data_IF_444995229101
#
_entry.id   IF_444995229101
#
_cell.length_a   1.000
_cell.length_b   1.000
_cell.length_c   1.000
_cell.angle_alpha   90.00
_cell.angle_beta   90.00
_cell.angle_gamma   90.00
#
_symmetry.space_group_name_H-M   'P 1'
#
loop_
_entity.id
_entity.type
_entity.pdbx_description
1 polymer ?
#
# COMPACT_ATOMS: atom_id res chain seq x y z
N UNK A 1 -3.81 5.08 15.67
CA UNK A 1 -3.50 5.39 14.49
C UNK A 1 -4.07 6.59 13.33
N UNK A 2 -3.08 7.02 12.65
CA UNK A 2 -3.90 8.44 12.23
C UNK A 2 -5.17 8.55 11.29
N UNK A 3 -5.76 9.50 11.05
CA UNK A 3 -6.88 9.56 10.32
C UNK A 3 -6.41 10.10 8.67
N UNK A 4 -7.75 10.22 7.69
CA UNK A 4 -7.28 10.18 6.41
C UNK A 4 -6.59 11.78 6.65
N UNK A 5 -7.59 12.41 6.93
CA UNK A 5 -6.92 14.03 7.02
C UNK A 5 -5.78 14.63 7.39
N UNK A 6 -5.56 13.75 8.36
CA UNK A 6 -4.45 13.95 8.75
C UNK A 6 -3.04 13.43 7.93
N UNK A 7 -3.37 12.21 7.39
CA UNK A 7 -2.66 12.09 6.28
C UNK A 7 -2.32 12.84 5.31
N UNK A 8 -3.57 13.39 4.58
CA UNK A 8 -3.79 14.38 3.15
C UNK A 8 -2.82 15.98 4.37
N UNK A 9 -2.75 16.21 5.53
CA UNK A 9 -1.89 17.42 5.82
C UNK A 9 -0.85 16.86 6.43
N UNK A 10 -0.34 16.52 6.43
CA UNK A 10 1.26 15.42 6.53
C UNK A 10 1.68 15.30 5.06
N UNK A 11 0.66 14.92 4.04
CA UNK A 11 1.12 14.73 2.83
C UNK A 11 0.38 15.46 1.83
N UNK A 12 0.55 16.54 1.69
CA UNK A 12 -0.48 17.42 0.93
C UNK A 12 -0.50 17.02 -0.65
N UNK A 13 0.30 16.70 -1.27
CA UNK A 13 0.81 16.32 -2.91
C UNK A 13 0.29 14.77 -3.32
N UNK A 14 -0.26 14.20 -2.05
CA UNK A 14 -0.90 12.54 -1.97
C UNK A 14 -1.97 13.04 -2.74
N UNK A 15 -2.65 12.29 -3.68
CA UNK A 15 -3.59 12.66 -4.95
C UNK A 15 -4.11 10.80 -4.73
N UNK A 16 -5.44 10.61 -5.49
CA UNK A 16 -5.78 9.09 -5.71
C UNK A 16 -4.71 8.42 -6.92
N UNK A 17 -3.96 8.87 -7.69
CA UNK A 17 -3.02 8.25 -8.46
C UNK A 17 -1.77 8.00 -7.66
N UNK A 18 -1.81 8.58 -6.56
CA UNK A 18 -0.27 8.57 -5.41
C UNK A 18 0.16 9.83 -5.71
N UNK A 19 1.40 9.68 -5.18
CA UNK A 19 2.15 11.52 -5.40
C UNK A 19 2.01 12.31 -6.64
N UNK A 20 2.02 13.68 -6.19
CA UNK A 20 2.55 14.29 -7.79
C UNK A 20 3.05 14.28 -7.98
N UNK A 21 4.00 14.08 -9.26
CA UNK A 21 4.81 14.06 -9.84
C UNK A 21 5.14 14.98 -11.45
N UNK A 22 5.93 15.15 -12.03
CA UNK A 22 6.11 16.00 -13.52
C UNK A 22 6.67 14.68 -14.22
N UNK A 23 6.34 15.04 -15.39
CA UNK A 23 6.12 13.56 -16.32
C UNK A 23 6.44 15.11 -17.70
N UNK A 24 7.62 15.24 -18.55
CA UNK A 24 7.93 16.05 -19.80
C UNK A 24 7.84 17.52 -19.22
N UNK A 25 7.94 17.83 -18.05
CA UNK A 25 7.80 18.92 -17.62
C UNK A 25 6.48 19.36 -17.11
N UNK A 26 5.41 18.44 -17.57
CA UNK A 26 4.20 18.51 -17.10
C UNK A 26 3.72 18.10 -15.59
N UNK A 27 3.06 18.72 -14.94
CA UNK A 27 2.13 18.41 -13.54
C UNK A 27 1.45 17.02 -13.83
N UNK A 28 1.87 15.95 -13.28
CA UNK A 28 0.87 14.66 -13.25
C UNK A 28 -0.06 14.46 -11.54
N UNK A 29 -1.20 14.65 -11.04
CA UNK A 29 -1.93 14.21 -10.48
C UNK A 29 -3.30 14.15 -10.83
N UNK A 30 -4.15 13.27 -9.49
CA UNK A 30 -5.90 13.16 -9.77
C UNK A 30 -6.46 12.87 -9.16
N UNK A 31 -7.57 13.05 -8.51
CA UNK A 31 -8.91 12.45 -7.99
C UNK A 31 -8.16 13.16 -6.04
N UNK A 32 -9.04 13.00 -5.13
CA UNK A 32 -8.69 13.32 -4.03
C UNK A 32 -9.19 12.39 -3.21
N UNK A 33 -7.59 12.07 -2.13
CA UNK A 33 -8.01 10.67 -1.74
C UNK A 33 -9.01 11.17 -0.04
N UNK A 34 -9.63 12.23 0.09
CA UNK A 34 -10.65 12.50 1.29
C UNK A 34 -11.82 12.13 0.81
N UNK A 35 -12.06 11.88 -0.32
CA UNK A 35 -13.37 11.80 -1.38
C UNK A 35 -13.74 10.21 -0.69
N UNK A 36 -13.24 8.88 0.19
CA UNK A 36 -13.87 8.42 -0.09
C UNK A 36 -13.09 7.47 0.93
N UNK A 37 -13.81 7.66 2.63
CA UNK A 37 -13.73 7.46 4.04
C UNK A 37 -13.91 5.79 4.33
N UNK A 38 -14.58 5.39 3.48
CA UNK A 38 -15.20 4.02 3.80
C UNK A 38 -13.84 3.39 3.29
N UNK A 39 -13.67 3.74 1.92
CA UNK A 39 -12.66 2.56 1.33
C UNK A 39 -11.28 2.84 2.16
N UNK A 40 -10.76 3.96 2.52
CA UNK A 40 -9.53 4.29 3.52
C UNK A 40 -9.89 3.27 4.94
N UNK A 41 -10.62 2.98 5.33
CA UNK A 41 -11.14 1.50 6.68
C UNK A 41 -10.92 0.55 6.31
N UNK A 42 -11.83 0.48 5.40
CA UNK A 42 -11.48 -0.90 4.60
C UNK A 42 -10.35 -1.48 4.65
N UNK A 43 -9.47 -0.70 3.85
CA UNK A 43 -8.11 -1.00 3.66
C UNK A 43 -7.43 -1.10 4.80
N UNK A 44 -7.23 -0.30 5.49
CA UNK A 44 -6.52 0.09 7.31
C UNK A 44 -7.30 -1.74 8.09
N UNK A 45 -8.75 -1.85 7.91
CA UNK A 45 -8.82 -2.81 8.72
C UNK A 45 -8.22 -4.12 8.02
N UNK A 46 -8.25 -4.37 6.81
CA UNK A 46 -7.66 -5.09 5.99
C UNK A 46 -6.32 -5.61 6.42
N UNK A 47 -5.44 -4.34 6.00
CA UNK A 47 -4.04 -4.35 6.54
C UNK A 47 -3.68 -5.30 7.82
N UNK A 48 -4.60 -4.09 9.11
CA UNK A 48 -4.11 -4.36 10.21
C UNK A 48 -4.29 -5.93 10.67
N UNK A 49 -5.16 -6.27 9.60
CA UNK A 49 -5.71 -7.82 10.28
C UNK A 49 -4.96 -8.82 9.76
N UNK A 50 -4.15 -8.18 8.46
CA UNK A 50 -3.60 -9.68 7.71
C UNK A 50 -2.72 -9.53 7.51
N UNK A 51 -1.82 -8.37 7.28
CA UNK A 51 -0.27 -7.98 6.72
C UNK A 51 0.55 -7.67 7.55
N UNK A 52 1.25 -8.44 8.01
CA UNK A 52 2.60 -7.97 9.04
C UNK A 52 3.80 -7.12 8.87
N UNK A 53 3.86 -5.74 9.87
CA UNK A 53 5.25 -5.10 9.58
C UNK A 53 6.72 -5.90 8.89
N UNK A 54 7.39 -5.47 9.20
CA UNK A 54 8.99 -5.95 8.88
C UNK A 54 9.84 -4.85 9.04
N UNK A 55 11.22 -5.11 9.54
CA UNK A 55 12.27 -4.41 9.83
C UNK A 55 12.66 -3.50 8.59
N UNK A 56 12.98 -4.30 7.55
CA UNK A 56 13.37 -3.64 6.20
C UNK A 56 12.39 -3.65 4.97
N UNK A 57 12.80 -2.89 4.27
CA UNK A 57 12.04 -2.45 3.22
C UNK A 57 11.38 -3.26 2.20
N UNK A 58 10.62 -3.26 1.69
CA UNK A 58 10.22 -4.64 0.62
C UNK A 58 9.72 -3.93 -0.24
N UNK A 59 11.13 -4.10 -1.51
CA UNK A 59 11.46 -3.71 -2.71
C UNK A 59 10.65 -4.17 -3.99
N UNK A 60 10.02 -5.77 -3.38
CA UNK A 60 9.81 -6.69 -4.53
C UNK A 60 7.97 -5.92 -5.19
N UNK A 61 7.25 -4.87 -4.62
CA UNK A 61 6.44 -4.47 -5.63
C UNK A 61 6.26 -3.28 -5.24
N UNK A 62 5.81 -2.16 -5.72
CA UNK A 62 5.80 -0.84 -5.33
C UNK A 62 3.76 -0.60 -4.81
N UNK A 63 3.64 0.36 -4.03
CA UNK A 63 1.96 0.25 -3.77
C UNK A 63 1.47 0.28 -5.01
N UNK A 64 2.20 0.55 -6.22
CA UNK A 64 0.74 0.26 -7.13
C UNK A 64 0.62 -1.25 -7.30
N UNK A 65 1.69 -2.17 -7.57
CA UNK A 65 1.65 -3.35 -7.27
C UNK A 65 0.79 -4.18 -5.96
N UNK A 66 0.83 -3.97 -5.15
CA UNK A 66 0.70 -4.46 -4.01
C UNK A 66 -1.40 -3.60 -3.96
N UNK A 67 -1.47 -2.60 -4.40
CA UNK A 67 -2.83 -2.14 -4.39
C UNK A 67 -3.68 -2.91 -5.36
N UNK A 68 -3.27 -3.59 -6.20
CA UNK A 68 -3.71 -4.58 -6.79
C UNK A 68 -4.43 -5.81 -6.16
N UNK A 69 -3.09 -6.43 -5.32
CA UNK A 69 -3.44 -7.74 -4.17
C UNK A 69 -4.21 -7.19 -3.33
N UNK A 70 -4.21 -6.13 -2.89
CA UNK A 70 -5.69 -5.57 -1.77
C UNK A 70 -6.57 -5.86 -2.30
N UNK A 71 -6.72 -5.29 -3.50
CA UNK A 71 -8.12 -5.03 -4.18
C UNK A 71 -8.44 -6.38 -4.44
N UNK A 72 -7.78 -7.44 -4.69
CA UNK A 72 -8.33 -8.98 -5.47
C UNK A 72 -8.99 -8.86 -3.52
N UNK A 73 -8.24 -9.24 -2.94
CA UNK A 73 -8.36 -9.59 -1.15
C UNK A 73 -9.79 -9.26 -1.05
N UNK A 74 -10.17 -7.77 -0.75
CA UNK A 74 -11.10 -7.20 -0.54
C UNK A 74 -12.25 -7.15 -1.38
N UNK A 75 -12.25 -7.32 -2.70
CA UNK A 75 -13.51 -7.44 -4.05
C UNK A 75 -13.73 -6.32 -4.31
N UNK A 76 -13.27 -5.15 -4.35
CA UNK A 76 -13.41 -4.03 -5.08
C UNK A 76 -12.35 -3.62 -4.99
N UNK A 77 -12.30 -2.07 -6.04
CA UNK A 77 -11.41 -1.28 -6.87
C UNK A 77 -10.71 -0.25 -5.55
N UNK A 78 -9.41 -0.17 -5.55
CA UNK A 78 -8.92 0.84 -4.56
C UNK A 78 -7.68 1.64 -5.46
N UNK A 79 -7.45 3.04 -5.11
CA UNK A 79 -6.85 3.35 -5.60
C UNK A 79 -5.68 3.99 -5.76
N UNK A 80 -4.19 3.70 -5.93
CA UNK A 80 -3.07 3.98 -5.42
C UNK A 80 -2.85 4.80 -4.46
N UNK A 81 -3.61 5.93 -4.47
CA UNK A 81 -3.24 7.01 -2.95
C UNK A 81 -3.83 6.45 -1.84
N UNK A 82 -5.10 5.75 -2.12
CA UNK A 82 -5.70 5.55 -0.96
C UNK A 82 -5.07 4.06 -0.24
N UNK A 83 -4.36 3.70 -1.09
CA UNK A 83 -3.80 2.61 -0.40
C UNK A 83 -2.00 3.36 0.41
N UNK A 84 -1.78 3.92 -0.43
CA UNK A 84 -0.52 4.26 0.50
C UNK A 84 -0.85 5.54 1.60
N UNK A 85 -2.40 5.96 1.54
CA UNK A 85 -2.70 6.97 2.92
C UNK A 85 -2.83 5.71 4.03
N UNK A 86 -3.73 4.61 3.73
CA UNK A 86 -4.02 3.52 4.34
C UNK A 86 -2.55 2.81 5.39
N UNK A 87 -1.78 2.99 4.38
CA UNK A 87 -0.17 2.18 4.90
C UNK A 87 0.28 2.70 5.62
N UNK A 88 0.06 4.36 5.39
CA UNK A 88 1.00 5.25 6.29
C UNK A 88 0.47 5.55 7.51
N UNK A 89 -0.98 5.46 7.43
CA UNK A 89 -2.21 5.17 8.98
C UNK A 89 -1.65 4.23 9.70
N UNK A 90 -1.26 3.22 9.04
CA UNK A 90 -1.04 1.66 10.06
C UNK A 90 0.44 2.27 10.09
N UNK A 91 0.94 2.88 10.50
CA UNK A 91 2.67 2.96 10.14
C UNK A 91 3.14 2.04 9.87
N UNK A 92 3.57 1.63 8.65
CA UNK A 92 4.29 1.00 7.88
C UNK A 92 5.29 2.12 7.43
N UNK A 93 6.57 1.36 7.76
CA UNK A 93 7.80 2.37 7.26
C UNK A 93 8.03 2.21 5.90
N UNK A 94 8.10 3.52 4.96
CA UNK A 94 7.96 4.08 3.98
C UNK A 94 8.99 4.47 3.49
N UNK A 95 9.16 4.21 1.85
CA UNK A 95 10.30 4.85 1.04
C UNK A 95 9.29 4.92 -0.71
N UNK A 96 9.70 6.60 -0.29
CA UNK A 96 9.25 7.50 -1.22
C UNK A 96 10.14 8.33 -2.60
N UNK A 97 10.44 7.93 -3.51
CA UNK A 97 11.67 8.31 -4.14
C UNK A 97 11.16 9.52 -5.04
N UNK A 98 10.88 9.52 -6.17
CA UNK A 98 9.95 10.25 -7.20
C UNK A 98 9.18 9.21 -7.98
N UNK A 99 8.06 10.21 -8.69
CA UNK A 99 7.06 9.60 -8.90
C UNK A 99 6.06 9.20 -8.30
N UNK A 100 4.65 8.93 -8.36
CA UNK A 100 3.67 8.37 -7.64
C UNK A 100 3.62 7.28 -7.04
N UNK A 101 4.64 6.76 -6.41
CA UNK A 101 4.28 4.88 -5.87
C UNK A 101 5.54 5.30 -4.82
N UNK A 102 5.13 4.43 -4.14
CA UNK A 102 6.08 4.33 -2.73
C UNK A 102 6.34 2.65 -2.18
N UNK A 103 7.09 2.14 -1.80
CA UNK A 103 7.24 1.17 -1.02
C UNK A 103 7.11 1.11 0.34
N UNK A 104 6.65 -0.21 0.80
CA UNK A 104 6.47 -0.11 2.61
C UNK A 104 6.77 -1.44 3.00
N UNK A 105 7.12 -1.47 3.63
CA UNK A 105 7.80 -2.67 5.09
C UNK A 105 7.19 -3.67 5.64
N UNK A 106 6.51 -4.23 4.36
CA UNK A 106 5.22 -5.36 4.61
C UNK A 106 5.79 -6.39 4.49
N UNK A 107 5.22 -7.51 4.97
CA UNK A 107 5.54 -8.88 5.22
C UNK A 107 5.38 -9.75 3.80
N UNK A 108 6.64 -10.20 3.15
CA UNK A 108 5.81 -10.67 1.36
C UNK A 108 5.42 -12.10 1.95
N UNK A 109 5.70 -12.79 3.28
CA UNK A 109 4.86 -13.83 3.18
C UNK A 109 3.48 -13.70 3.18
N UNK A 110 3.27 -12.62 3.57
CA UNK A 110 1.63 -12.17 4.30
C UNK A 110 1.29 -11.86 2.86
N UNK A 111 1.74 -11.02 2.22
CA UNK A 111 0.96 -10.38 0.42
C UNK A 111 0.88 -11.93 0.11
N UNK A 112 1.87 -12.45 -0.05
CA UNK A 112 2.04 -14.07 -0.77
C UNK A 112 0.72 -14.88 -0.98
N UNK A 113 0.23 -14.94 0.40
CA UNK A 113 -1.15 -15.54 0.76
C UNK A 113 -2.43 -14.62 -0.04
N UNK A 114 -2.04 -13.38 -1.02
CA UNK A 114 -3.31 -12.85 -1.54
C UNK A 114 -2.46 -12.78 -3.27
N UNK A 115 -1.46 -12.72 -3.27
CA UNK A 115 -0.80 -12.15 -4.36
C UNK A 115 -0.68 -13.89 -5.35
N UNK A 116 -1.21 -14.69 -4.98
CA UNK A 116 -1.13 -15.77 -5.58
C UNK A 116 -2.29 -16.61 -5.35
N UNK A 117 -3.30 -17.08 -5.21
CA UNK A 117 -4.22 -16.86 -4.75
C UNK A 117 -4.84 -18.46 -4.91
N UNK A 118 -4.34 -18.68 -6.35
CA UNK A 118 -4.32 -20.56 -6.23
C UNK A 118 -3.05 -21.45 -6.38
N UNK A 119 -2.26 -20.87 -5.43
CA UNK A 119 -0.89 -21.23 -5.52
C UNK A 119 -0.75 -22.38 -3.99
N UNK A 120 -0.60 -23.31 -3.65
CA UNK A 120 -0.79 -24.10 -2.67
C UNK A 120 -0.07 -23.22 -1.51
N UNK A 121 -0.50 -22.97 -0.13
CA UNK A 121 -0.06 -22.59 0.75
C UNK A 121 1.19 -23.08 1.48
N UNK A 122 1.08 -24.42 1.38
CA UNK A 122 1.75 -25.31 1.64
C UNK A 122 3.22 -25.56 1.01
N UNK A 123 3.92 -25.02 -0.13
CA UNK A 123 4.78 -25.13 -0.34
C UNK A 123 5.90 -25.24 -0.05
N UNK A 124 6.20 -25.20 1.37
CA UNK A 124 7.03 -25.59 2.18
C UNK A 124 8.17 -25.25 2.40
N UNK A 125 8.30 -23.94 1.29
CA UNK A 125 9.76 -23.14 1.45
C UNK A 125 9.30 -21.80 2.95
N UNK A 126 10.32 -21.75 3.69
CA UNK A 126 10.37 -20.45 4.54
C UNK A 126 10.23 -19.83 3.04
N UNK A 127 9.68 -18.45 3.66
CA UNK A 127 9.75 -17.20 2.83
C UNK A 127 10.86 -16.02 3.81
N UNK A 128 12.04 -16.54 3.15
CA UNK A 128 13.01 -15.78 3.86
C UNK A 128 13.20 -13.92 3.85
N UNK A 129 11.95 -13.84 2.99
CA UNK A 129 11.74 -12.10 3.29
C UNK A 129 11.06 -12.04 4.42
N UNK A 130 10.50 -12.99 4.90
CA UNK A 130 9.86 -12.47 6.64
C UNK A 130 10.29 -12.65 8.11
N UNK A 131 11.65 -13.23 7.77
CA UNK A 131 12.12 -13.95 8.90
C UNK A 131 12.99 -12.60 9.75
N UNK A 132 13.05 -11.81 9.46
CA UNK A 132 13.30 -10.09 9.74
C UNK A 132 12.27 -9.44 10.63
N UNK A 133 11.09 -9.95 10.41
CA UNK A 133 10.11 -9.60 10.68
C UNK A 133 9.78 -9.49 12.38
#
# INVERSE_FOLDING_TARGET
MKTLEEIKKEHPTLTANGWTYYSRGEKVSSGDILNRPKEFKAICDFLNENIGHRKTMNYNGSSYGLKHTVERAIGHYISNGMFIAASLACNYKMKHYNGPNAFFAMSQKDLNRYQYPNKPLTDGGPNLDDTED
#
